data_IF_047401866097
#
_entry.id   IF_047401866097
#
_cell.length_a   1.000
_cell.length_b   1.000
_cell.length_c   1.000
_cell.angle_alpha   90.00
_cell.angle_beta   90.00
_cell.angle_gamma   90.00
#
_symmetry.space_group_name_H-M   'P 1'
#
loop_
_entity.id
_entity.type
_entity.pdbx_description
1 polymer ?
#
# COMPACT_ATOMS: atom_id res chain seq x y z
N UNK A 1 3.66 -3.48 -20.59
CA UNK A 1 3.81 -2.26 -20.59
C UNK A 1 5.42 -2.24 -20.12
N UNK A 2 6.18 -1.30 -20.22
CA UNK A 2 7.12 -1.06 -20.01
C UNK A 2 7.70 0.22 -18.17
N UNK A 3 8.35 -0.55 -17.43
CA UNK A 3 8.42 0.37 -16.23
C UNK A 3 8.71 1.71 -16.64
N UNK A 4 7.55 2.75 -16.63
CA UNK A 4 8.35 3.77 -16.77
C UNK A 4 8.77 3.91 -15.23
N UNK A 5 10.16 4.67 -15.01
CA UNK A 5 11.10 4.58 -13.64
C UNK A 5 10.70 4.78 -12.40
N UNK A 6 10.32 3.49 -11.63
CA UNK A 6 9.88 4.22 -10.49
C UNK A 6 11.48 4.50 -9.70
N UNK A 7 11.32 4.42 -8.28
CA UNK A 7 12.93 4.49 -7.38
C UNK A 7 13.60 3.30 -7.90
N UNK A 8 14.93 3.25 -7.85
CA UNK A 8 15.83 2.03 -8.96
C UNK A 8 15.81 0.92 -7.15
N UNK A 9 15.85 -0.07 -7.47
CA UNK A 9 15.73 -1.21 -6.04
C UNK A 9 16.31 -0.98 -5.24
N UNK A 10 18.02 0.18 -5.22
CA UNK A 10 18.46 -0.11 -3.45
C UNK A 10 17.40 1.41 -2.74
N UNK A 11 17.34 2.18 -3.56
CA UNK A 11 16.29 3.39 -3.03
C UNK A 11 15.06 3.01 -2.87
N UNK A 12 14.62 1.82 -3.50
CA UNK A 12 13.00 1.34 -3.14
C UNK A 12 13.06 0.35 -1.75
N UNK A 13 14.28 -0.45 -1.80
CA UNK A 13 14.03 -1.36 -0.02
C UNK A 13 15.16 -0.70 0.58
N UNK A 14 15.53 0.52 0.81
CA UNK A 14 15.77 1.18 1.72
C UNK A 14 14.25 1.61 2.08
N UNK A 15 13.42 2.69 1.43
CA UNK A 15 12.26 3.05 1.56
C UNK A 15 11.58 2.72 2.45
N UNK A 16 11.53 1.32 1.60
CA UNK A 16 10.48 0.57 2.60
C UNK A 16 11.34 -0.24 4.02
N UNK A 17 12.32 -0.44 3.89
CA UNK A 17 12.76 -0.94 5.34
C UNK A 17 12.91 0.18 6.74
N UNK A 18 12.90 1.42 6.17
CA UNK A 18 12.73 2.96 6.54
C UNK A 18 11.08 2.87 7.32
N UNK A 19 10.33 2.92 6.71
CA UNK A 19 8.82 2.51 6.75
C UNK A 19 8.18 2.13 7.87
N UNK A 20 9.30 0.25 7.71
CA UNK A 20 8.82 -0.64 8.68
C UNK A 20 9.58 -0.52 9.75
N UNK A 21 10.95 -0.06 10.06
CA UNK A 21 11.80 -0.03 11.00
C UNK A 21 11.77 1.40 11.79
N UNK A 22 12.04 2.29 11.07
CA UNK A 22 12.19 3.72 11.79
C UNK A 22 11.05 4.35 11.94
N UNK A 23 9.91 4.74 11.15
CA UNK A 23 9.16 5.61 10.95
C UNK A 23 7.66 5.19 11.51
N UNK A 24 7.22 3.93 11.87
CA UNK A 24 6.06 3.28 12.11
C UNK A 24 4.99 4.30 11.81
N UNK A 25 5.26 4.07 10.01
CA UNK A 25 4.07 4.70 9.38
C UNK A 25 2.95 3.55 9.02
N UNK A 26 3.47 2.44 9.23
CA UNK A 26 3.00 0.92 8.48
C UNK A 26 2.77 0.17 10.31
N UNK A 27 1.63 -0.52 10.26
CA UNK A 27 0.39 -1.08 11.14
C UNK A 27 1.00 -2.50 10.29
N UNK A 28 1.45 -3.53 11.22
CA UNK A 28 0.83 -4.91 10.66
C UNK A 28 -0.80 -5.32 10.63
N UNK A 29 -1.43 -5.97 9.90
CA UNK A 29 -2.31 -6.39 9.41
C UNK A 29 -2.20 -7.73 10.07
N UNK A 30 -1.80 -8.43 9.01
CA UNK A 30 -0.92 -10.07 9.10
C UNK A 30 -0.18 -10.49 8.10
N UNK A 31 0.50 -11.52 9.11
CA UNK A 31 1.99 -12.26 8.22
C UNK A 31 1.08 -13.33 8.12
N UNK A 32 2.22 -13.34 6.25
CA UNK A 32 1.81 -15.31 6.05
C UNK A 32 2.91 -15.54 5.68
N UNK A 33 3.33 -17.04 6.55
CA UNK A 33 4.55 -17.62 6.50
C UNK A 33 4.51 -18.70 5.51
N UNK A 34 5.61 -19.18 4.92
CA UNK A 34 5.59 -20.54 4.18
C UNK A 34 4.72 -21.79 5.10
N UNK A 35 4.07 -22.33 4.16
CA UNK A 35 3.32 -23.47 4.80
C UNK A 35 2.10 -23.35 5.80
N UNK A 36 1.97 -21.70 6.89
CA UNK A 36 1.29 -21.26 7.60
C UNK A 36 0.01 -21.90 7.31
N UNK A 37 -0.95 -22.14 7.84
CA UNK A 37 -2.69 -22.59 7.91
C UNK A 37 -3.22 -21.65 7.87
N UNK A 38 -4.06 -21.44 6.96
CA UNK A 38 -5.24 -20.33 6.82
C UNK A 38 -5.37 -19.88 7.93
N UNK A 39 -6.16 -20.74 8.91
CA UNK A 39 -6.51 -20.39 10.30
C UNK A 39 -5.90 -19.16 10.99
N UNK A 40 -4.20 -19.67 10.87
CA UNK A 40 -3.56 -18.88 11.54
C UNK A 40 -3.79 -17.40 11.06
N UNK A 41 -3.68 -17.39 9.75
CA UNK A 41 -3.90 -15.44 9.28
C UNK A 41 -5.26 -14.83 9.67
N UNK A 42 -5.99 -16.08 9.38
CA UNK A 42 -7.54 -15.71 9.61
C UNK A 42 -7.68 -15.02 11.36
N UNK A 43 -6.88 -15.99 12.26
CA UNK A 43 -6.88 -15.30 13.54
C UNK A 43 -6.28 -13.64 13.77
N UNK A 44 -5.22 -13.51 12.81
CA UNK A 44 -4.65 -12.15 12.97
C UNK A 44 -5.53 -11.34 12.75
N UNK A 45 -6.11 -11.45 11.11
CA UNK A 45 -7.35 -10.86 10.37
C UNK A 45 -8.01 -10.34 12.09
N UNK A 46 -8.85 -11.22 12.19
CA UNK A 46 -10.04 -10.75 13.22
C UNK A 46 -9.07 -10.01 14.88
N UNK A 47 -7.78 -10.38 15.18
CA UNK A 47 -7.49 -9.44 16.29
C UNK A 47 -6.99 -7.88 15.58
N UNK A 48 -6.69 -7.86 14.66
CA UNK A 48 -6.78 -6.32 13.92
C UNK A 48 -7.69 -5.66 13.56
N UNK A 49 -8.13 -4.55 14.45
CA UNK A 49 -8.42 -3.52 14.41
C UNK A 49 -8.65 -2.75 13.46
N UNK A 50 -9.58 -3.10 12.21
CA UNK A 50 -9.83 -2.26 11.06
C UNK A 50 -10.77 -0.95 11.56
N UNK A 51 -10.60 0.02 10.79
CA UNK A 51 -11.61 1.08 11.03
C UNK A 51 -12.71 0.98 9.98
N UNK A 52 -13.72 1.20 10.14
CA UNK A 52 -15.01 1.14 8.85
C UNK A 52 -14.90 2.96 8.53
N UNK A 53 -14.46 3.37 7.05
CA UNK A 53 -14.09 4.54 6.26
C UNK A 53 -15.57 5.60 6.91
N UNK A 54 -16.64 4.60 7.12
CA UNK A 54 -18.23 5.73 7.63
C UNK A 54 -18.04 6.10 9.03
N UNK A 55 -17.01 5.31 10.12
CA UNK A 55 -16.62 5.82 11.49
C UNK A 55 -15.82 6.83 11.55
N UNK A 56 -15.01 6.90 10.42
CA UNK A 56 -13.80 8.02 10.11
C UNK A 56 -14.74 9.06 10.08
N UNK A 57 -14.54 10.73 10.74
CA UNK A 57 -15.65 11.80 11.17
C UNK A 57 -14.11 12.44 9.95
N UNK A 58 -13.56 12.16 9.49
CA UNK A 58 -12.31 12.47 8.32
C UNK A 58 -13.08 12.38 7.18
N UNK A 59 -12.80 13.41 5.89
CA UNK A 59 -13.05 13.07 4.16
C UNK A 59 -12.35 12.11 3.46
N UNK A 60 -12.13 10.80 4.24
CA UNK A 60 -11.25 10.34 3.99
C UNK A 60 -12.26 8.97 2.90
N UNK A 61 -11.38 8.94 2.00
CA UNK A 61 -12.48 8.02 1.09
C UNK A 61 -12.02 6.57 0.91
N UNK A 62 -10.98 6.48 1.73
CA UNK A 62 -10.59 4.64 1.75
C UNK A 62 -9.22 4.68 2.52
N UNK A 63 -8.61 3.72 3.29
CA UNK A 63 -7.21 3.13 3.71
C UNK A 63 -6.67 2.78 2.57
N UNK A 64 -5.13 3.21 2.58
CA UNK A 64 -4.27 2.95 1.98
C UNK A 64 -3.67 1.42 2.81
N UNK A 65 -3.12 0.29 1.80
CA UNK A 65 -2.55 -0.52 2.21
C UNK A 65 -1.51 -1.37 1.64
N UNK A 66 -0.55 -2.16 1.80
CA UNK A 66 0.68 -2.19 1.17
C UNK A 66 1.37 -4.06 1.50
N UNK A 67 1.52 -4.82 0.51
CA UNK A 67 1.72 -5.79 0.30
C UNK A 67 3.29 -6.23 0.22
N UNK A 68 4.35 -6.84 1.27
CA UNK A 68 5.46 -6.57 1.64
C UNK A 68 5.66 -8.39 1.50
N UNK A 69 7.12 -8.61 1.01
CA UNK A 69 7.26 -10.26 0.24
C UNK A 69 8.88 -10.11 1.25
N UNK A 70 9.00 -11.15 1.77
CA UNK A 70 10.36 -11.14 2.52
C UNK A 70 11.18 -12.29 2.56
N UNK A 71 12.57 -12.85 1.65
CA UNK A 71 12.74 -13.58 2.02
C UNK A 71 14.35 -13.84 2.54
N UNK A 72 15.11 -14.40 3.00
CA UNK A 72 16.57 -14.62 3.85
C UNK A 72 16.65 -12.72 4.33
N UNK A 73 17.41 -12.49 2.61
CA UNK A 73 18.30 -10.90 2.80
C UNK A 73 17.61 -9.90 1.93
N UNK A 74 16.40 -10.22 1.14
CA UNK A 74 15.40 -9.27 0.21
C UNK A 74 14.22 -8.90 1.20
N UNK A 75 13.60 -7.51 0.72
CA UNK A 75 12.91 -7.12 1.26
C UNK A 75 11.88 -6.29 -0.07
N UNK A 76 10.72 -6.58 -0.46
CA UNK A 76 10.16 -5.94 -1.73
C UNK A 76 8.83 -5.31 -1.72
N UNK A 77 8.20 -4.25 -2.15
CA UNK A 77 7.17 -3.74 -2.03
C UNK A 77 6.81 -5.05 -3.28
N UNK A 78 6.01 -5.45 -3.01
CA UNK A 78 5.04 -6.48 -4.04
C UNK A 78 3.07 -5.49 -4.75
N UNK A 79 2.82 -5.14 -3.57
CA UNK A 79 1.21 -4.24 -4.17
C UNK A 79 0.85 -3.77 -3.38
N UNK A 80 0.89 -1.91 -3.14
CA UNK A 80 -0.05 -1.83 -2.64
C UNK A 80 -1.19 -1.43 -3.17
N UNK A 81 -2.12 -0.92 -2.28
CA UNK A 81 -3.65 -0.45 -2.79
C UNK A 81 -4.25 0.21 -1.66
N UNK A 82 -5.62 1.03 -2.77
CA UNK A 82 -6.25 2.23 -1.86
C UNK A 82 -7.56 1.49 -1.81
N UNK A 83 -8.23 1.01 -0.46
CA UNK A 83 -9.74 0.45 -0.65
C UNK A 83 -10.82 0.88 0.51
N UNK A 84 -12.06 1.33 0.41
CA UNK A 84 -13.02 2.02 1.50
C UNK A 84 -13.13 0.55 1.92
N UNK A 85 -12.65 -0.34 2.18
CA UNK A 85 -13.06 -1.74 3.02
C UNK A 85 -11.81 -2.94 2.83
N UNK A 86 -10.55 -2.42 2.83
CA UNK A 86 -9.62 -3.03 3.42
C UNK A 86 -9.22 -4.58 3.56
N UNK A 87 -10.66 -4.69 4.47
CA UNK A 87 -10.64 -5.98 5.26
C UNK A 87 -10.62 -6.85 3.91
N UNK A 88 -12.14 -6.61 3.51
CA UNK A 88 -12.98 -7.60 2.27
C UNK A 88 -11.70 -7.44 1.49
N UNK A 89 -10.75 -6.49 1.19
CA UNK A 89 -10.05 -6.96 0.24
C UNK A 89 -8.97 -7.54 0.51
N UNK A 90 -8.34 -7.27 1.37
CA UNK A 90 -6.62 -8.96 1.95
C UNK A 90 -7.67 -9.93 1.78
N UNK A 91 -8.54 -10.09 2.39
CA UNK A 91 -8.94 -11.27 3.14
C UNK A 91 -9.59 -12.62 1.67
N UNK A 92 -10.12 -11.50 0.62
CA UNK A 92 -10.14 -12.00 -0.58
C UNK A 92 -8.85 -12.17 -1.36
N UNK A 93 -7.78 -11.22 -1.18
CA UNK A 93 -6.29 -11.61 -1.63
C UNK A 93 -5.86 -12.58 -0.79
N UNK A 94 -6.03 -12.79 0.11
CA UNK A 94 -5.47 -13.84 1.31
C UNK A 94 -6.72 -15.58 0.95
N UNK A 95 -7.44 -15.40 0.41
CA UNK A 95 -8.40 -15.83 -0.07
C UNK A 95 -7.82 -16.85 -1.27
N UNK A 96 -7.39 -15.92 -2.19
CA UNK A 96 -6.76 -15.81 -3.82
C UNK A 96 -5.33 -16.91 -3.31
N UNK A 97 -4.41 -16.34 -2.35
CA UNK A 97 -3.16 -16.92 -1.89
C UNK A 97 -3.14 -18.57 -1.23
N UNK A 98 -4.33 -18.52 -0.99
CA UNK A 98 -4.84 -20.44 -0.36
C UNK A 98 -5.25 -20.80 -1.50
N UNK A 99 -5.90 -20.44 -2.32
CA UNK A 99 -6.59 -20.96 -3.32
C UNK A 99 -8.05 -21.15 -2.79
N UNK A 100 -8.88 -20.75 -1.77
CA UNK A 100 -9.68 -21.13 -1.61
C UNK A 100 -10.85 -20.00 -2.74
N UNK A 101 -10.24 -19.17 -3.19
CA UNK A 101 -11.24 -17.60 -4.02
C UNK A 101 -10.48 -18.09 -5.26
N UNK A 102 -11.16 -18.14 -6.60
CA UNK A 102 -10.64 -17.91 -7.69
C UNK A 102 -10.19 -16.62 -8.32
N UNK A 103 -8.78 -16.30 -8.49
CA UNK A 103 -8.71 -15.04 -8.50
C UNK A 103 -8.25 -14.71 -10.27
N UNK A 104 -10.18 -14.89 -10.89
CA UNK A 104 -9.77 -14.97 -12.27
C UNK A 104 -9.61 -13.55 -12.54
N UNK A 105 -9.36 -12.25 -12.32
CA UNK A 105 -9.30 -11.17 -12.25
C UNK A 105 -8.52 -9.97 -11.65
N UNK A 106 -7.28 -10.88 -10.69
CA UNK A 106 -6.18 -10.29 -10.55
C UNK A 106 -5.61 -9.71 -10.58
N UNK A 107 -4.68 -8.52 -10.93
CA UNK A 107 -3.45 -8.47 -11.65
C UNK A 107 -1.99 -8.67 -11.27
N UNK A 108 -2.19 -8.72 -9.81
CA UNK A 108 -1.07 -9.04 -8.47
C UNK A 108 -0.96 -10.86 -8.52
N UNK A 109 -0.15 -11.92 -8.85
CA UNK A 109 0.14 -13.58 -8.83
C UNK A 109 0.25 -13.66 -7.45
N UNK A 110 -0.95 -13.55 -6.32
CA UNK A 110 -0.91 -13.63 -5.22
C UNK A 110 -0.70 -15.40 -4.81
N UNK A 111 -1.26 -16.25 -5.65
CA UNK A 111 -0.94 -17.97 -5.02
C UNK A 111 0.45 -17.63 -5.71
N UNK A 112 0.80 -17.01 -6.45
CA UNK A 112 2.39 -17.64 -7.24
C UNK A 112 3.45 -17.33 -6.11
N UNK A 113 3.51 -15.60 -5.44
CA UNK A 113 3.86 -14.86 -4.34
C UNK A 113 4.08 -15.82 -2.96
N UNK A 114 2.68 -16.46 -2.70
CA UNK A 114 2.73 -17.67 -1.34
C UNK A 114 3.54 -18.59 -1.43
N UNK A 115 3.58 -19.14 -2.95
CA UNK A 115 4.93 -20.26 -3.15
C UNK A 115 6.79 -19.27 -3.38
N UNK A 116 6.76 -18.24 -3.65
CA UNK A 116 7.74 -17.38 -3.93
C UNK A 116 8.25 -16.61 -2.49
N UNK A 117 7.74 -16.42 -2.19
CA UNK A 117 7.96 -15.68 -0.58
C UNK A 117 7.91 -16.87 0.84
N UNK A 118 9.07 -16.79 1.48
CA UNK A 118 8.95 -17.23 3.15
C UNK A 118 7.90 -16.46 3.99
N UNK A 119 8.02 -15.31 3.76
CA UNK A 119 6.91 -14.50 4.36
C UNK A 119 6.41 -13.04 3.49
N UNK A 120 5.39 -13.30 3.14
CA UNK A 120 4.07 -12.11 2.80
C UNK A 120 3.23 -11.16 4.07
N UNK A 121 3.45 -9.97 4.34
CA UNK A 121 3.20 -9.38 5.06
C UNK A 121 1.79 -8.12 4.76
N UNK A 122 0.95 -8.01 4.81
CA UNK A 122 -0.12 -6.96 4.78
C UNK A 122 0.18 -5.94 6.15
N UNK A 123 0.65 -4.31 5.51
CA UNK A 123 -0.01 -3.20 6.48
C UNK A 123 -0.46 -2.46 6.26
N UNK A 124 -0.75 -2.02 7.37
CA UNK A 124 -2.02 -0.42 6.87
C UNK A 124 -0.88 1.02 6.73
N UNK A 125 -1.26 1.44 5.55
CA UNK A 125 -0.27 2.98 5.68
C UNK A 125 -1.26 3.67 6.69
N UNK A 126 -0.55 4.27 7.82
CA UNK A 126 -1.13 5.74 8.07
C UNK A 126 -0.77 7.00 7.17
N UNK A 127 -1.69 7.61 6.38
CA UNK A 127 -1.84 7.98 4.70
C UNK A 127 -1.15 9.31 5.22
N UNK A 128 -1.82 10.42 6.85
CA UNK A 128 -1.06 11.44 7.47
C UNK A 128 -0.17 11.72 7.71
N UNK A 129 0.43 10.66 7.96
CA UNK A 129 1.94 10.36 8.74
C UNK A 129 2.72 10.28 7.30
N UNK A 130 2.18 9.37 6.41
CA UNK A 130 3.31 9.07 5.21
C UNK A 130 3.33 10.65 4.39
N UNK A 131 2.70 11.34 4.24
CA UNK A 131 1.79 12.06 3.29
C UNK A 131 3.07 13.71 4.04
N UNK A 132 2.68 13.82 5.43
CA UNK A 132 3.72 14.66 6.37
C UNK A 132 5.09 14.15 5.97
N UNK A 133 5.82 13.13 5.97
CA UNK A 133 6.80 12.53 6.09
C UNK A 133 7.62 13.47 4.65
N UNK A 134 6.43 12.81 3.29
CA UNK A 134 7.27 13.25 2.23
C UNK A 134 7.25 14.59 1.91
N UNK A 135 5.94 15.46 2.42
CA UNK A 135 6.12 16.96 2.23
C UNK A 135 6.14 18.13 3.60
N UNK A 136 6.47 17.49 4.48
CA UNK A 136 6.28 18.40 5.85
C UNK A 136 4.97 18.46 6.37
N UNK A 137 4.51 19.56 7.24
CA UNK A 137 3.33 19.84 7.91
C UNK A 137 2.71 20.57 6.58
N UNK A 138 1.69 20.36 6.32
CA UNK A 138 0.72 21.05 5.14
C UNK A 138 0.56 22.50 6.67
N UNK A 139 0.53 23.47 5.44
CA UNK A 139 0.21 24.75 6.17
C UNK A 139 -1.28 24.57 6.10
N UNK A 140 -2.21 25.24 7.27
CA UNK A 140 -3.53 25.13 7.12
C UNK A 140 -3.91 26.23 5.96
N UNK A 141 -4.67 24.93 5.19
CA UNK A 141 -4.95 24.86 3.97
C UNK A 141 -6.54 25.62 4.21
N UNK A 142 -6.66 26.86 3.65
CA UNK A 142 -8.49 27.29 3.93
C UNK A 142 -9.73 27.06 2.66
N UNK A 143 -11.28 26.84 2.94
CA UNK A 143 -12.00 26.92 1.92
C UNK A 143 -11.29 25.34 0.88
N UNK A 144 -11.43 26.03 -0.38
CA UNK A 144 -11.47 25.29 -0.95
C UNK A 144 -10.21 24.21 -1.26
N UNK A 145 -8.93 24.85 -0.99
CA UNK A 145 -7.61 23.92 -1.25
C UNK A 145 -7.73 22.85 -0.10
N UNK A 146 -8.33 23.55 1.11
CA UNK A 146 -8.64 22.05 2.04
C UNK A 146 -9.53 20.96 1.48
N UNK A 147 -10.49 21.07 0.97
CA UNK A 147 -11.15 19.95 0.67
C UNK A 147 -10.84 19.60 -1.00
N UNK A 148 -9.82 20.06 -1.92
CA UNK A 148 -9.29 19.63 -2.44
C UNK A 148 -8.13 18.55 -2.25
N UNK A 149 -7.42 18.68 -1.06
CA UNK A 149 -6.36 18.24 -0.48
C UNK A 149 -6.79 16.90 -0.11
N UNK A 150 -7.66 17.18 0.97
CA UNK A 150 -9.08 15.87 1.54
C UNK A 150 -9.00 14.94 0.65
N UNK A 151 -9.49 15.01 -0.91
CA UNK A 151 -9.75 14.39 -1.99
C UNK A 151 -8.82 13.66 -2.67
N UNK A 152 -7.66 14.59 -2.49
CA UNK A 152 -6.52 13.92 -3.39
C UNK A 152 -5.39 13.54 -2.59
N UNK A 153 -5.53 13.39 -1.25
CA UNK A 153 -4.11 12.70 -0.22
C UNK A 153 -4.48 11.11 -0.38
N UNK A 154 -5.29 10.73 -0.71
CA UNK A 154 -5.13 9.10 -0.36
C UNK A 154 -4.52 8.73 -1.56
N UNK A 155 -4.50 9.44 -2.76
CA UNK A 155 -4.14 9.18 -4.54
C UNK A 155 -2.87 9.46 -4.66
N UNK A 156 -2.25 10.53 -3.91
CA UNK A 156 -1.17 10.68 -3.97
C UNK A 156 0.04 10.05 -3.30
N UNK A 157 -0.51 9.30 -2.14
CA UNK A 157 -0.34 8.82 -0.76
C UNK A 157 0.01 7.39 -1.82
N UNK A 158 -0.81 6.94 -2.27
CA UNK A 158 -0.87 5.29 -2.92
C UNK A 158 0.55 5.74 -4.12
N UNK A 159 0.21 6.71 -5.01
CA UNK A 159 1.36 6.92 -5.96
C UNK A 159 2.18 6.93 -5.78
N UNK A 160 2.69 7.79 -4.36
CA UNK A 160 3.72 8.08 -4.22
C UNK A 160 4.22 6.73 -3.42
N UNK A 161 4.08 6.16 -2.94
CA UNK A 161 4.27 4.80 -2.51
C UNK A 161 4.77 3.68 -2.94
N UNK A 162 3.93 3.68 -3.95
CA UNK A 162 4.22 2.43 -4.98
C UNK A 162 5.67 3.21 -6.00
N UNK A 163 5.67 4.68 -6.37
CA UNK A 163 6.82 5.15 -6.64
C UNK A 163 7.76 4.84 -6.11
N UNK A 164 8.28 5.49 -4.46
CA UNK A 164 9.19 5.29 -3.80
C UNK A 164 9.56 3.33 -3.59
N UNK A 165 8.48 2.97 -3.35
CA UNK A 165 8.43 1.03 -3.31
C UNK A 165 9.04 0.43 -4.27
N UNK A 166 8.76 1.38 -5.50
CA UNK A 166 8.80 0.24 -6.77
C UNK A 166 7.69 -0.80 -6.80
N UNK A 167 6.25 -0.84 -6.40
CA UNK A 167 6.15 -2.03 -5.99
C UNK A 167 5.42 -2.84 -7.27
N UNK A 168 5.54 -4.29 -7.11
CA UNK A 168 5.78 -4.62 -8.07
C UNK A 168 4.69 -5.03 -9.49
N UNK A 169 3.55 -5.21 -8.29
CA UNK A 169 2.21 -5.66 -9.26
C UNK A 169 1.21 -4.30 -9.28
N UNK A 170 1.85 -2.92 -8.50
CA UNK A 170 0.84 -2.41 -8.48
C UNK A 170 -0.14 -1.48 -9.63
N UNK A 171 -0.88 -1.80 -9.74
CA UNK A 171 -1.90 -1.02 -10.76
C UNK A 171 -2.95 -0.08 -10.23
N UNK A 172 -2.97 1.14 -11.36
CA UNK A 172 -3.54 2.39 -11.04
C UNK A 172 -5.01 1.67 -11.04
N UNK A 173 -6.28 2.20 -10.42
CA UNK A 173 -7.43 1.90 -10.72
C UNK A 173 -8.35 2.48 -11.44
N UNK A 174 -9.64 2.18 -11.96
CA UNK A 174 -9.37 2.91 -13.37
C UNK A 174 -9.94 4.10 -13.36
N UNK A 175 -10.03 5.00 -12.46
CA UNK A 175 -10.99 6.31 -11.84
C UNK A 175 -9.60 7.02 -12.19
N UNK A 176 -8.40 6.36 -12.16
CA UNK A 176 -7.21 7.40 -13.27
C UNK A 176 -6.53 8.48 -12.28
N UNK A 177 -7.40 8.67 -11.07
CA UNK A 177 -6.47 9.97 -10.02
C UNK A 177 -5.36 9.57 -9.76
N UNK A 178 -5.07 8.12 -8.57
CA UNK A 178 -3.69 7.39 -8.68
C UNK A 178 -2.44 7.53 -9.62
N UNK A 179 -3.81 6.96 -10.83
CA UNK A 179 -2.67 7.33 -12.53
C UNK A 179 -1.71 9.00 -12.79
N UNK A 180 -2.60 9.78 -12.33
CA UNK A 180 -2.20 11.06 -12.62
C UNK A 180 -1.06 11.34 -11.84
N UNK A 181 -1.55 11.23 -10.74
CA UNK A 181 -0.51 11.48 -9.40
C UNK A 181 0.84 10.74 -9.91
N UNK A 182 0.79 9.49 -9.95
CA UNK A 182 2.02 8.95 -10.74
C UNK A 182 2.96 9.45 -12.05
N UNK A 183 2.08 9.64 -12.83
CA UNK A 183 2.45 10.37 -14.21
C UNK A 183 2.81 11.86 -13.38
N UNK A 184 2.54 12.23 -12.55
CA UNK A 184 3.41 13.64 -11.85
C UNK A 184 4.72 13.75 -11.29
N UNK A 185 4.45 12.68 -10.42
CA UNK A 185 6.01 12.32 -9.84
C UNK A 185 6.75 11.91 -10.73
N UNK A 186 6.28 10.85 -11.92
CA UNK A 186 7.44 10.62 -13.07
C UNK A 186 8.30 11.92 -13.45
N UNK A 187 7.07 12.98 -13.70
CA UNK A 187 7.59 13.98 -14.83
C UNK A 187 8.44 15.15 -13.79
N UNK A 188 7.99 15.09 -12.40
CA UNK A 188 8.80 15.89 -10.99
C UNK A 188 9.29 15.02 -10.15
N UNK A 189 9.96 14.31 -10.25
CA UNK A 189 10.37 13.38 -9.36
C UNK A 189 10.61 14.12 -7.93
N UNK A 190 11.25 15.40 -7.99
CA UNK A 190 11.79 16.09 -7.00
C UNK A 190 10.78 16.28 -5.76
N UNK A 191 9.65 16.31 -6.48
CA UNK A 191 8.54 16.78 -5.50
C UNK A 191 8.31 16.15 -4.05
N UNK A 192 9.08 15.33 -4.41
CA UNK A 192 8.96 14.20 -3.23
C UNK A 192 10.21 14.00 -2.24
N UNK A 193 11.12 15.41 -2.71
CA UNK A 193 12.35 16.16 -1.96
C UNK A 193 12.12 16.62 -1.24
N UNK A 194 12.18 16.63 0.26
CA UNK A 194 13.05 16.57 1.37
C UNK A 194 13.41 15.28 2.32
#
# INVERSE_FOLDING_TARGET
MGKLQCADEVSASMHLDMLINEKKILTEICTIRKRQHLNSVRSQLEKYKFIDVRENDRLQNGQLWLLAGRNENELKALNVGQSRDIRNEIEYDVGIMYGTISGKRVSCPYKQLKKDYEELTFYEVDIDSYIKMLFGGICECDGIVKIMFEMSKEYMAEAALAYRTAAEYWNFNRSGMDKKAYYRILDMPEILGK
#
